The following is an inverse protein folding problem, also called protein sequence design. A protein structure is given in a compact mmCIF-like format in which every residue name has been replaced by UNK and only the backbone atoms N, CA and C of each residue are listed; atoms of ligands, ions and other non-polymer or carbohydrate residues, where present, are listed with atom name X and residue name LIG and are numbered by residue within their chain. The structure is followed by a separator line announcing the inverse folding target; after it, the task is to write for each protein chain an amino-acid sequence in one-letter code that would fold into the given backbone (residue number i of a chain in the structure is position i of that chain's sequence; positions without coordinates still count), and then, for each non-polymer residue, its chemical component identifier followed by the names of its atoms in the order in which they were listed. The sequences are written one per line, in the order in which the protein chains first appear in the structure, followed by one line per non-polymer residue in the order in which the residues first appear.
data_IF_817161452324
#
_entry.id   IF_817161452324
#
_cell.length_a   1.000
_cell.length_b   1.000
_cell.length_c   1.000
_cell.angle_alpha   90.00
_cell.angle_beta   90.00
_cell.angle_gamma   90.00
#
_symmetry.space_group_name_H-M   'P 1'
#
loop_
_entity.id
_entity.type
_entity.pdbx_description
1 polymer ?
#
# COMPACT_ATOMS: atom_id res chain seq x y z
N UNK A 1 9.10 51.15 -24.25
CA UNK A 1 9.44 49.36 -24.29
C UNK A 1 8.19 48.71 -25.01
N UNK A 2 8.47 48.22 -25.96
CA UNK A 2 7.66 48.04 -27.63
C UNK A 2 6.82 46.20 -26.92
N UNK A 3 5.79 46.05 -27.10
CA UNK A 3 5.17 45.04 -26.70
C UNK A 3 5.78 43.69 -26.87
N UNK A 4 6.55 43.51 -28.12
CA UNK A 4 7.06 42.11 -27.85
C UNK A 4 8.54 41.99 -27.16
N UNK A 5 8.90 43.04 -26.39
CA UNK A 5 10.33 42.77 -25.96
C UNK A 5 9.57 42.26 -24.42
N UNK A 6 7.99 42.62 -24.26
CA UNK A 6 7.51 41.97 -23.01
C UNK A 6 7.29 40.41 -23.47
N UNK A 7 6.53 40.57 -24.31
CA UNK A 7 6.42 39.21 -24.66
C UNK A 7 7.04 37.86 -24.46
N UNK A 8 8.71 38.80 -25.20
CA UNK A 8 10.10 37.61 -25.30
C UNK A 8 10.60 37.32 -23.75
N UNK A 9 10.44 38.62 -22.68
CA UNK A 9 11.11 38.30 -21.55
C UNK A 9 9.92 37.07 -20.89
N UNK A 10 8.30 37.10 -21.27
CA UNK A 10 7.75 36.35 -20.50
C UNK A 10 7.88 34.86 -21.39
N UNK A 11 8.36 35.08 -22.46
CA UNK A 11 8.59 33.08 -23.51
C UNK A 11 10.08 32.69 -22.43
N UNK A 12 10.67 33.77 -22.17
CA UNK A 12 12.32 32.91 -21.40
C UNK A 12 11.75 32.17 -19.71
N UNK A 13 10.85 33.36 -19.03
CA UNK A 13 10.55 32.87 -18.09
C UNK A 13 9.47 31.35 -17.76
N UNK A 14 8.42 31.35 -18.85
CA UNK A 14 7.54 30.88 -18.59
C UNK A 14 8.20 29.09 -19.59
N UNK A 15 8.63 29.62 -20.45
CA UNK A 15 9.31 28.08 -21.19
C UNK A 15 10.15 27.03 -19.97
N UNK A 16 10.92 27.68 -19.46
CA UNK A 16 11.87 26.79 -18.51
C UNK A 16 11.06 26.24 -17.30
N UNK A 17 10.38 27.13 -16.62
CA UNK A 17 8.85 26.59 -15.93
C UNK A 17 7.95 25.54 -16.22
N UNK A 18 7.89 25.53 -17.52
CA UNK A 18 7.18 24.25 -17.97
C UNK A 18 7.67 23.27 -18.83
N UNK A 19 9.39 23.84 -19.07
CA UNK A 19 10.35 22.39 -18.98
C UNK A 19 10.32 21.99 -17.85
N UNK A 20 10.99 22.55 -16.46
CA UNK A 20 11.02 22.04 -15.69
C UNK A 20 9.84 21.37 -14.81
N UNK A 21 8.87 21.56 -14.63
CA UNK A 21 7.48 21.09 -14.57
C UNK A 21 7.26 19.53 -14.99
N UNK A 22 7.20 19.86 -16.69
CA UNK A 22 7.60 18.60 -17.39
C UNK A 22 8.88 17.34 -16.89
N UNK A 23 9.85 17.55 -16.77
CA UNK A 23 10.52 16.81 -16.55
C UNK A 23 10.41 15.95 -15.17
N UNK A 24 9.89 17.26 -14.20
CA UNK A 24 9.62 16.88 -12.85
C UNK A 24 8.67 15.47 -13.08
N UNK A 25 7.76 15.70 -13.76
CA UNK A 25 6.53 14.93 -13.94
C UNK A 25 7.07 13.35 -14.48
N UNK A 26 7.89 13.92 -15.65
CA UNK A 26 8.61 12.54 -16.29
C UNK A 26 9.15 11.73 -15.74
N UNK A 27 10.20 12.33 -14.53
CA UNK A 27 10.67 11.61 -13.59
C UNK A 27 9.91 11.43 -12.29
N UNK A 28 8.33 11.41 -11.87
CA UNK A 28 7.51 11.25 -10.89
C UNK A 28 7.41 9.76 -11.65
N UNK A 29 6.85 9.62 -12.81
CA UNK A 29 6.22 8.98 -13.42
C UNK A 29 6.75 7.67 -13.71
N UNK A 30 8.23 7.77 -14.50
CA UNK A 30 9.27 6.67 -13.88
C UNK A 30 9.97 5.70 -12.58
N UNK A 31 9.73 6.56 -12.10
CA UNK A 31 9.95 6.11 -10.31
C UNK A 31 8.43 5.65 -10.07
N UNK A 32 7.39 6.16 -10.49
CA UNK A 32 6.00 5.21 -10.60
C UNK A 32 6.46 3.83 -10.99
N UNK A 33 6.34 4.04 -12.36
CA UNK A 33 6.65 2.54 -13.02
C UNK A 33 7.38 1.57 -12.74
N UNK A 34 8.70 1.56 -12.00
CA UNK A 34 9.55 0.99 -11.49
C UNK A 34 8.96 0.35 -10.01
N UNK A 35 8.23 1.56 -9.39
CA UNK A 35 8.17 0.96 -8.05
C UNK A 35 6.70 -0.22 -8.14
N UNK A 36 5.86 0.15 -9.49
CA UNK A 36 4.76 -1.08 -9.87
C UNK A 36 5.58 -2.35 -10.16
N UNK A 37 6.70 -2.41 -11.12
CA UNK A 37 7.60 -3.52 -11.58
C UNK A 37 8.21 -3.90 -10.36
N UNK A 38 8.46 -3.38 -9.81
CA UNK A 38 9.21 -3.74 -8.14
C UNK A 38 8.07 -4.64 -7.18
N UNK A 39 6.64 -4.32 -7.04
CA UNK A 39 5.63 -4.37 -6.06
C UNK A 39 5.03 -5.48 -6.51
N UNK A 40 5.52 -6.16 -7.98
CA UNK A 40 4.46 -7.31 -8.28
C UNK A 40 2.81 -7.23 -8.23
N UNK A 41 2.37 -5.92 -8.08
CA UNK A 41 0.58 -5.58 -8.01
C UNK A 41 -0.11 -6.20 -8.77
N UNK A 42 0.41 -6.51 -10.37
CA UNK A 42 -0.57 -7.05 -11.15
C UNK A 42 -0.82 -8.61 -11.02
N UNK A 43 0.55 -9.07 -10.31
CA UNK A 43 -0.06 -10.56 -10.01
C UNK A 43 -0.95 -10.52 -8.50
N UNK A 44 -0.73 -9.86 -7.59
CA UNK A 44 -1.90 -9.33 -6.77
C UNK A 44 -3.22 -8.91 -7.27
N UNK A 45 -3.29 -8.28 -8.11
CA UNK A 45 -4.38 -8.30 -9.19
C UNK A 45 -5.73 -9.78 -9.51
N UNK A 46 -4.73 -10.61 -9.43
CA UNK A 46 -5.10 -11.80 -10.10
C UNK A 46 -4.99 -12.75 -9.01
N UNK A 47 -4.81 -12.75 -7.97
CA UNK A 47 -5.18 -13.66 -6.56
C UNK A 47 -6.49 -13.65 -6.43
N UNK A 48 -7.10 -14.75 -6.05
CA UNK A 48 -8.19 -14.80 -4.89
C UNK A 48 -8.24 -14.23 -3.82
N UNK A 49 -9.25 -14.40 -2.91
CA UNK A 49 -9.24 -13.69 -1.22
C UNK A 49 -8.06 -14.27 -0.50
N UNK A 50 -7.98 -16.19 -0.28
CA UNK A 50 -7.34 -16.21 0.38
C UNK A 50 -6.14 -16.52 0.04
N UNK A 51 -5.28 -16.42 -1.70
CA UNK A 51 -3.79 -16.02 -1.72
C UNK A 51 -3.67 -14.89 -0.98
N UNK A 52 -4.07 -13.58 -1.05
CA UNK A 52 -4.00 -12.19 -0.97
C UNK A 52 -3.53 -12.12 0.74
N UNK A 53 -4.62 -13.05 1.63
CA UNK A 53 -4.40 -13.65 2.92
C UNK A 53 -3.01 -13.83 3.08
N UNK A 54 -2.73 -15.11 2.24
CA UNK A 54 -1.68 -15.72 2.44
C UNK A 54 -0.30 -14.76 2.12
N UNK A 55 -0.42 -13.89 0.93
CA UNK A 55 0.55 -12.88 0.61
C UNK A 55 0.96 -12.29 1.34
N UNK A 56 -0.02 -11.33 1.44
CA UNK A 56 0.32 -10.49 3.17
C UNK A 56 0.85 -11.05 4.08
N UNK A 57 0.35 -12.03 4.59
CA UNK A 57 1.29 -12.87 5.54
C UNK A 57 2.52 -12.72 5.43
N UNK A 58 3.37 -13.25 4.31
CA UNK A 58 4.18 -13.54 3.70
C UNK A 58 4.99 -12.05 3.79
N UNK A 59 4.31 -10.79 3.28
CA UNK A 59 4.69 -9.46 2.99
C UNK A 59 5.05 -8.97 4.33
N UNK A 60 4.17 -9.19 5.60
CA UNK A 60 4.58 -8.60 7.06
C UNK A 60 5.43 -9.60 7.86
N UNK A 61 5.35 -11.07 7.46
CA UNK A 61 6.81 -11.68 7.65
C UNK A 61 8.10 -10.93 7.28
N UNK A 62 8.56 -10.63 6.16
CA UNK A 62 9.40 -9.96 5.89
C UNK A 62 9.78 -8.95 6.38
N UNK A 63 8.74 -8.16 6.79
CA UNK A 63 8.57 -6.81 7.17
C UNK A 63 9.20 -7.09 9.19
N UNK A 64 9.22 -8.52 8.95
CA UNK A 64 9.74 -8.49 10.85
C UNK A 64 8.17 -9.11 11.68
N UNK A 65 7.14 -8.93 11.51
CA UNK A 65 5.76 -9.35 12.42
C UNK A 65 6.10 -10.83 12.23
N UNK A 66 5.49 -11.30 13.41
CA UNK A 66 4.34 -12.43 13.19
C UNK A 66 2.97 -12.42 12.92
N UNK A 67 2.86 -13.60 12.41
CA UNK A 67 1.95 -13.67 11.34
C UNK A 67 0.71 -14.86 11.62
N UNK A 68 -0.50 -14.56 11.36
CA UNK A 68 -1.41 -15.57 11.45
C UNK A 68 -2.23 -15.65 10.53
N UNK A 69 -2.85 -16.32 9.36
CA UNK A 69 -3.95 -16.05 8.70
C UNK A 69 -4.85 -17.13 9.36
N UNK A 70 -6.03 -16.39 9.57
CA UNK A 70 -7.53 -16.82 10.35
C UNK A 70 -8.23 -18.02 9.47
N UNK A 71 -8.89 -18.90 9.58
CA UNK A 71 -9.48 -19.95 9.12
C UNK A 71 -10.30 -19.60 8.48
N UNK A 72 -10.66 -18.05 8.26
CA UNK A 72 -11.55 -17.89 6.83
C UNK A 72 -13.06 -17.99 6.97
N UNK A 73 -13.97 -18.93 8.40
CA UNK A 73 -14.94 -19.07 9.02
C UNK A 73 -14.99 -19.16 9.97
N UNK A 74 -15.75 -18.03 10.79
CA UNK A 74 -16.02 -17.42 11.89
C UNK A 74 -14.49 -17.07 12.56
N UNK A 75 -14.17 -15.82 11.98
CA UNK A 75 -12.92 -14.94 12.14
C UNK A 75 -13.70 -13.97 12.74
N UNK A 76 -14.42 -13.49 12.82
CA UNK A 76 -15.37 -12.46 13.57
C UNK A 76 -14.86 -10.64 12.61
N UNK A 77 -14.45 -11.14 11.28
CA UNK A 77 -13.89 -10.11 10.83
C UNK A 77 -12.59 -9.79 10.93
N UNK A 78 -11.83 -10.72 11.08
CA UNK A 78 -10.22 -10.64 10.90
C UNK A 78 -9.38 -11.92 9.91
N UNK A 79 -8.78 -11.55 9.00
CA UNK A 79 -8.44 -12.29 7.82
C UNK A 79 -6.83 -12.33 8.42
N UNK A 80 -6.37 -11.97 9.07
CA UNK A 80 -5.04 -12.09 9.93
C UNK A 80 -4.84 -11.29 10.77
N UNK A 81 -3.96 -12.26 11.99
CA UNK A 81 -3.17 -11.42 13.26
C UNK A 81 -1.72 -11.53 13.09
N UNK A 82 -1.22 -10.12 13.21
CA UNK A 82 0.05 -10.10 13.60
C UNK A 82 0.49 -9.52 14.50
N UNK A 83 1.82 -9.69 14.62
CA UNK A 83 2.39 -9.51 16.64
C UNK A 83 3.83 -8.79 15.87
N UNK A 84 3.78 -7.82 16.42
CA UNK A 84 5.14 -7.00 16.77
C UNK A 84 5.68 -6.89 18.04
N UNK A 85 6.64 -7.05 19.06
CA UNK A 85 7.14 -6.60 20.37
C UNK A 85 5.85 -6.64 21.18
N UNK A 86 5.00 -7.87 21.36
CA UNK A 86 4.24 -8.39 22.14
C UNK A 86 2.82 -7.34 21.79
N UNK A 87 2.68 -6.40 20.87
CA UNK A 87 1.61 -5.80 20.21
C UNK A 87 0.92 -6.26 19.25
N UNK A 88 -0.64 -6.57 19.32
CA UNK A 88 -1.21 -6.99 18.42
C UNK A 88 -2.17 -6.46 17.62
N UNK A 89 -2.05 -7.18 16.24
CA UNK A 89 -2.74 -6.06 14.88
C UNK A 89 -3.68 -7.07 14.47
N UNK A 90 -4.81 -6.41 14.40
CA UNK A 90 -5.79 -6.94 13.48
C UNK A 90 -6.25 -6.70 12.06
N UNK A 91 -6.41 -7.61 10.92
CA UNK A 91 -6.29 -6.98 9.60
C UNK A 91 -7.06 -7.69 8.89
N UNK A 92 -8.25 -6.97 8.22
CA UNK A 92 -8.80 -7.38 7.37
C UNK A 92 -8.76 -7.05 6.47
N UNK A 93 -8.10 -8.01 4.74
CA UNK A 93 -7.23 -8.52 3.88
C UNK A 93 -8.67 -7.94 2.56
N UNK A 94 -8.88 -7.01 1.88
CA UNK A 94 -10.00 -7.04 0.58
C UNK A 94 -8.85 -6.70 -0.78
N UNK A 95 -8.67 -8.00 -1.31
CA UNK A 95 -8.09 -7.93 -2.83
C UNK A 95 -10.02 -8.21 -3.80
N UNK A 96 -9.98 -6.65 -4.08
CA UNK A 96 -11.39 -6.12 -4.86
C UNK A 96 -10.98 -5.63 -6.44
N UNK A 97 -12.19 -5.50 -7.22
CA UNK A 97 -11.93 -4.83 -8.58
C UNK A 97 -12.45 -3.71 -8.23
N UNK A 98 -13.27 -3.24 -7.39
CA UNK A 98 -14.05 -2.21 -6.77
C UNK A 98 -13.69 -1.22 -5.65
N UNK A 99 -14.11 -0.04 -5.44
CA UNK A 99 -13.53 0.63 -3.94
C UNK A 99 -13.87 -0.51 -3.07
N UNK A 100 -12.86 -0.33 -1.72
CA UNK A 100 -13.64 -0.96 -0.95
C UNK A 100 -14.45 0.28 -0.05
N UNK A 101 -15.33 -0.17 0.76
CA UNK A 101 -16.44 0.50 1.50
C UNK A 101 -16.59 0.32 3.40
N UNK A 102 -17.46 0.59 3.48
CA UNK A 102 -17.36 0.99 5.51
C UNK A 102 -17.66 -0.42 5.73
N UNK A 103 -18.37 -1.39 5.28
CA UNK A 103 -18.38 -2.66 5.54
C UNK A 103 -16.48 -3.73 6.41
N UNK A 104 -15.93 -3.10 5.95
CA UNK A 104 -14.17 -3.82 5.82
C UNK A 104 -14.22 -3.27 6.72
N UNK A 105 -14.28 -1.42 7.30
CA UNK A 105 -14.03 -1.16 8.56
C UNK A 105 -14.95 -1.52 9.91
N UNK A 106 -15.76 -1.80 8.98
CA UNK A 106 -16.95 -2.10 10.61
C UNK A 106 -16.59 -3.52 10.88
N UNK A 107 -16.33 -4.54 9.88
CA UNK A 107 -15.61 -6.11 10.26
C UNK A 107 -14.54 -6.16 11.50
N UNK A 108 -13.65 -5.20 10.50
CA UNK A 108 -12.23 -4.83 11.71
C UNK A 108 -12.05 -4.49 12.55
N UNK A 109 -13.47 -3.16 13.23
CA UNK A 109 -13.39 -2.80 14.29
C UNK A 109 -13.98 -3.84 15.40
N UNK A 110 -15.36 -4.44 15.01
CA UNK A 110 -15.71 -5.68 15.53
C UNK A 110 -14.57 -6.20 16.28
N UNK A 111 -14.01 -6.89 15.07
CA UNK A 111 -12.47 -8.06 15.58
C UNK A 111 -11.62 -7.79 16.39
N UNK A 112 -10.99 -6.21 16.90
CA UNK A 112 -10.53 -5.21 17.73
C UNK A 112 -10.53 -6.50 18.86
N UNK A 113 -11.94 -6.28 19.72
CA UNK A 113 -12.23 -6.79 21.27
C UNK A 113 -11.76 -8.16 21.06
N UNK A 114 -12.47 -8.65 20.16
CA UNK A 114 -12.16 -10.61 20.06
C UNK A 114 -11.26 -11.13 20.28
N UNK A 115 -10.24 -10.16 19.18
CA UNK A 115 -8.63 -10.91 19.38
C UNK A 115 -7.55 -10.08 20.74
N UNK A 116 -8.73 -9.00 21.30
CA UNK A 116 -7.63 -8.31 22.56
C UNK A 116 -6.56 -8.08 21.30
N UNK A 117 -6.92 -6.83 20.57
CA UNK A 117 -5.84 -6.35 19.84
C UNK A 117 -5.60 -5.06 19.50
N UNK A 118 -4.27 -3.99 19.93
CA UNK A 118 -3.99 -2.88 20.57
C UNK A 118 -4.64 -1.66 19.06
N UNK A 119 -4.72 -2.57 17.91
CA UNK A 119 -4.52 -1.81 16.50
C UNK A 119 -5.20 -2.68 15.24
N UNK A 120 -6.15 -1.96 14.67
CA UNK A 120 -6.83 -2.65 13.63
C UNK A 120 -6.36 -1.79 11.82
N UNK A 121 -6.34 -2.86 10.95
CA UNK A 121 -5.85 -2.19 10.00
C UNK A 121 -6.83 -2.87 9.00
N UNK A 122 -6.67 -2.18 7.60
CA UNK A 122 -7.45 -2.60 6.50
C UNK A 122 -6.86 -2.53 4.93
N UNK A 123 -6.35 -3.88 3.80
CA UNK A 123 -5.58 -3.53 3.55
C UNK A 123 -6.04 -4.27 2.08
N UNK A 124 -5.88 -3.61 0.98
CA UNK A 124 -6.57 -3.83 0.31
C UNK A 124 -5.51 -3.59 -1.69
N UNK A 125 -5.84 -4.15 -2.51
CA UNK A 125 -5.02 -4.01 -3.73
C UNK A 125 -5.93 -2.65 -4.24
N UNK A 126 -6.87 -2.14 -4.23
CA UNK A 126 -7.80 -1.36 -4.37
C UNK A 126 -7.34 0.12 -3.45
N UNK A 127 -8.69 1.33 -3.68
CA UNK A 127 -8.99 2.14 -3.21
C UNK A 127 -9.89 1.88 -2.37
N UNK A 128 -10.00 2.98 -0.97
CA UNK A 128 -11.42 3.07 -0.41
C UNK A 128 -12.18 3.90 -0.64
N UNK A 129 -13.41 4.02 -0.43
CA UNK A 129 -14.39 5.01 -0.05
C UNK A 129 -14.16 6.47 0.47
N UNK A 130 -15.26 6.97 0.04
CA UNK A 130 -14.70 8.45 1.08
C UNK A 130 -15.30 7.70 2.77
N UNK A 131 -16.76 7.63 2.24
CA UNK A 131 -17.15 7.33 3.45
C UNK A 131 -16.45 6.17 4.58
N UNK A 132 -15.89 4.80 3.54
CA UNK A 132 -14.91 4.34 4.63
C UNK A 132 -13.95 4.57 5.22
N UNK A 133 -13.29 6.01 4.56
CA UNK A 133 -11.55 6.79 5.37
C UNK A 133 -12.71 7.99 6.31
N UNK A 134 -13.64 8.19 6.64
CA UNK A 134 -14.09 8.79 7.31
C UNK A 134 -14.25 7.93 8.78
N UNK A 135 -14.77 6.51 8.30
CA UNK A 135 -15.08 5.70 9.26
C UNK A 135 -14.28 5.02 10.15
N UNK A 136 -13.05 4.73 9.38
CA UNK A 136 -11.57 4.57 9.76
C UNK A 136 -10.97 5.49 10.57
N UNK A 137 -11.17 6.63 10.06
CA UNK A 137 -10.23 7.93 11.34
C UNK A 137 -10.90 7.38 12.14
N UNK A 138 -12.62 7.39 12.29
CA UNK A 138 -12.82 7.50 13.74
C UNK A 138 -12.75 6.87 14.58
N UNK A 139 -12.85 5.45 13.94
CA UNK A 139 -12.10 4.31 14.89
C UNK A 139 -10.84 3.55 15.00
N UNK A 140 -9.92 4.72 14.48
CA UNK A 140 -8.27 4.73 14.30
C UNK A 140 -8.13 3.43 13.61
N UNK A 141 -8.54 3.18 12.63
CA UNK A 141 -8.26 2.17 11.59
C UNK A 141 -6.74 2.92 10.63
N UNK A 142 -6.19 1.64 10.79
CA UNK A 142 -5.51 2.46 9.54
C UNK A 142 -5.63 1.68 8.36
N UNK A 143 -5.61 2.74 7.19
CA UNK A 143 -5.81 1.94 5.86
C UNK A 143 -5.35 1.73 5.36
N UNK A 144 -4.57 0.44 4.28
CA UNK A 144 -3.45 0.30 3.28
C UNK A 144 -4.06 -0.12 2.06
N UNK A 145 -4.16 1.02 1.32
CA UNK A 145 -4.50 1.19 -0.23
C UNK A 145 -3.71 0.37 -0.77
N UNK A 146 -3.95 0.61 -1.98
CA UNK A 146 -3.60 0.20 -3.76
C UNK A 146 -1.65 1.02 -3.61
N UNK A 147 -1.77 2.23 -3.41
CA UNK A 147 -0.64 2.58 -3.45
C UNK A 147 0.23 2.64 -2.16
N UNK A 148 -0.46 2.83 -1.38
CA UNK A 148 0.85 2.08 0.16
C UNK A 148 0.90 0.99 0.19
N UNK A 149 0.39 -0.72 -0.51
CA UNK A 149 0.49 -1.81 -0.84
C UNK A 149 2.09 -1.83 -1.56
N UNK A 150 1.87 -1.21 -2.76
CA UNK A 150 2.93 -1.22 -4.07
C UNK A 150 4.23 -0.64 -3.34
N UNK A 151 4.23 0.06 -2.24
CA UNK A 151 4.75 1.00 -1.73
C UNK A 151 5.88 -0.36 -0.62
N UNK A 152 5.37 -0.68 -0.07
CA UNK A 152 5.49 -1.80 0.90
C UNK A 152 6.42 -3.31 0.22
N UNK A 153 5.59 -3.64 -1.22
CA UNK A 153 5.66 -5.01 -1.12
C UNK A 153 6.97 -4.48 -2.42
N UNK A 154 6.83 -3.16 -2.96
CA UNK A 154 8.38 -3.18 -3.76
C UNK A 154 9.81 -2.80 -2.46
N UNK A 155 9.77 -2.33 -1.50
CA UNK A 155 10.19 -2.34 -0.32
C UNK A 155 10.82 -3.99 -0.02
N UNK A 156 10.44 -4.82 0.43
CA UNK A 156 10.60 -5.81 0.49
C UNK A 156 11.24 -7.06 -0.53
N UNK A 157 10.77 -6.65 -2.00
CA UNK A 157 11.16 -7.62 -3.09
C UNK A 157 12.68 -6.24 -3.24
N UNK A 158 12.91 -5.64 -3.17
CA UNK A 158 13.90 -4.89 -3.09
C UNK A 158 15.21 -5.42 -2.36
N UNK A 159 14.77 -5.60 -0.61
CA UNK A 159 15.55 -6.13 -0.14
C UNK A 159 16.07 -7.68 -0.01
N UNK A 160 15.27 -8.37 -0.45
CA UNK A 160 15.24 -10.10 -0.96
C UNK A 160 16.65 -10.02 -1.93
N UNK A 161 16.45 -9.21 -3.45
CA UNK A 161 17.11 -9.26 -3.99
C UNK A 161 18.57 -8.77 -3.73
N UNK A 162 18.39 -7.46 -3.08
CA UNK A 162 20.39 -7.40 -2.37
C UNK A 162 20.72 -8.54 -1.56
N UNK A 163 20.06 -8.94 -0.83
CA UNK A 163 20.62 -10.38 0.33
C UNK A 163 20.99 -11.42 -0.81
N UNK A 164 19.90 -11.60 -1.71
CA UNK A 164 20.02 -12.82 -3.17
C UNK A 164 21.61 -12.23 -3.57
N UNK A 165 21.98 -11.40 -4.12
CA UNK A 165 23.20 -11.03 -4.85
C UNK A 165 24.57 -10.57 -3.79
N UNK A 166 24.68 -10.41 -2.75
CA UNK A 166 25.42 -10.58 -1.58
C UNK A 166 25.89 -12.19 -0.96
N UNK A 167 24.58 -13.27 -1.46
CA UNK A 167 25.17 -14.13 -1.13
C UNK A 167 25.72 -14.85 -2.02
N UNK A 168 25.93 -14.86 -3.14
CA UNK A 168 26.39 -15.32 -4.57
C UNK A 168 27.99 -15.02 -4.88
N UNK A 169 27.69 -13.55 -3.91
CA UNK A 169 29.09 -12.47 -4.21
C UNK A 169 30.39 -13.62 -3.14
N UNK A 170 29.75 -13.76 -2.30
CA UNK A 170 30.53 -14.11 -1.03
C UNK A 170 30.85 -15.77 -0.84
N UNK A 171 30.32 -16.89 -1.80
CA UNK A 171 30.64 -17.95 -2.12
C UNK A 171 31.76 -18.08 -3.10
#
# INVERSE_FOLDING_TARGET
MELWQIALLLLIIIFPLDMYKKNKDKKAHKSYLDLLRQSSINQIDQMNGRQFEEYLSSLYQSLGYQTEVTKGSGDFGADLVLKNNGTKIVVQAKRYKNKVGIQSVQEVVGAKRYYDAAHTWVVTNNYFTEPARKLAHANDVLLIDRDLLIKLSAQVNREKTTTRAEKYKSN
#
